data_IF_399447868795
#
_entry.id   IF_399447868795
#
_cell.length_a   1.000
_cell.length_b   1.000
_cell.length_c   1.000
_cell.angle_alpha   90.00
_cell.angle_beta   90.00
_cell.angle_gamma   90.00
#
_symmetry.space_group_name_H-M   'P 1'
#
loop_
_entity.id
_entity.type
_entity.pdbx_description
1 polymer ?
#
# COMPACT_ATOMS: atom_id res chain seq x y z
N UNK A 1 5.00 23.60 -10.21
CA UNK A 1 3.52 23.69 -10.25
C UNK A 1 3.36 23.23 -10.79
N UNK A 2 3.16 21.42 -10.52
CA UNK A 2 2.37 20.53 -11.12
C UNK A 2 2.89 19.93 -12.79
N UNK A 3 3.37 20.57 -13.67
CA UNK A 3 3.92 20.56 -14.54
C UNK A 3 4.86 20.66 -15.28
N UNK A 4 6.36 21.48 -14.45
CA UNK A 4 7.71 21.62 -14.86
C UNK A 4 8.21 20.35 -15.26
N UNK A 5 8.53 20.56 -16.47
CA UNK A 5 9.01 19.68 -17.86
C UNK A 5 10.72 19.96 -17.39
N UNK A 6 11.22 19.92 -15.99
CA UNK A 6 11.82 19.97 -15.58
C UNK A 6 12.58 18.46 -15.31
N UNK A 7 14.02 17.91 -15.15
CA UNK A 7 14.25 16.67 -15.43
C UNK A 7 14.35 16.10 -14.09
N UNK A 8 14.52 17.18 -12.78
CA UNK A 8 14.02 16.81 -11.35
C UNK A 8 12.72 15.94 -11.56
N UNK A 9 11.79 16.69 -11.90
CA UNK A 9 10.15 16.34 -11.90
C UNK A 9 10.51 14.41 -12.72
N UNK A 10 11.25 13.83 -14.14
CA UNK A 10 11.17 13.01 -14.52
C UNK A 10 11.73 12.26 -13.92
N UNK A 11 12.61 12.54 -12.77
CA UNK A 11 13.64 11.31 -11.63
C UNK A 11 13.14 11.32 -10.88
N UNK A 12 12.20 12.17 -10.35
CA UNK A 12 10.60 11.65 -9.16
C UNK A 12 10.09 11.01 -9.50
N UNK A 13 9.54 11.29 -10.71
CA UNK A 13 8.22 10.00 -11.11
C UNK A 13 9.02 8.82 -11.36
N UNK A 14 10.21 8.81 -12.03
CA UNK A 14 10.40 7.39 -12.25
C UNK A 14 11.05 6.46 -10.72
N UNK A 15 11.52 7.59 -9.75
CA UNK A 15 11.88 6.94 -8.45
C UNK A 15 10.82 6.20 -8.31
N UNK A 16 9.27 7.25 -8.16
CA UNK A 16 8.04 6.53 -7.66
C UNK A 16 8.13 5.69 -8.38
N UNK A 17 8.11 5.14 -9.60
CA UNK A 17 7.72 4.19 -10.59
C UNK A 17 8.32 3.12 -10.15
N UNK A 18 9.89 3.32 -10.16
CA UNK A 18 10.88 1.93 -9.49
C UNK A 18 10.27 1.85 -7.90
N UNK A 19 9.97 1.89 -7.11
CA UNK A 19 9.31 1.98 -5.40
C UNK A 19 7.97 1.21 -5.74
N UNK A 20 7.06 1.69 -6.48
CA UNK A 20 5.99 0.85 -7.10
C UNK A 20 5.76 -0.60 -7.40
N UNK A 21 7.20 -0.78 -8.34
CA UNK A 21 7.26 -1.75 -8.56
C UNK A 21 8.12 -2.89 -7.31
N UNK A 22 8.91 -2.75 -6.91
CA UNK A 22 9.20 -3.31 -5.46
C UNK A 22 7.86 -3.65 -4.44
N UNK A 23 7.17 -2.63 -4.46
CA UNK A 23 5.99 -2.61 -3.59
C UNK A 23 4.71 -3.83 -3.84
N UNK A 24 4.68 -3.65 -5.16
CA UNK A 24 3.86 -5.09 -6.22
C UNK A 24 4.21 -6.09 -5.86
N UNK A 25 5.74 -6.08 -5.97
CA UNK A 25 6.55 -7.47 -6.07
C UNK A 25 6.36 -8.37 -4.74
N UNK A 26 6.42 -7.54 -3.52
CA UNK A 26 6.68 -7.57 -1.83
C UNK A 26 4.81 -8.27 -2.03
N UNK A 27 3.99 -7.44 -2.34
CA UNK A 27 2.41 -7.83 -2.06
C UNK A 27 1.81 -8.95 -2.86
N UNK A 28 2.52 -9.17 -4.05
CA UNK A 28 2.57 -10.63 -4.37
C UNK A 28 3.70 -11.51 -4.39
N UNK A 29 4.26 -11.18 -3.96
CA UNK A 29 4.63 -12.39 -2.96
C UNK A 29 4.51 -12.68 -1.96
N UNK A 30 3.44 -12.16 -0.98
CA UNK A 30 2.72 -12.19 -0.23
C UNK A 30 1.45 -12.92 -0.13
N UNK A 31 0.74 -12.59 -1.29
CA UNK A 31 -0.12 -13.61 -2.10
C UNK A 31 -0.14 -15.06 -2.08
N UNK A 32 1.38 -15.06 -2.80
CA UNK A 32 2.01 -16.49 -3.33
C UNK A 32 2.18 -17.17 -2.14
N UNK A 33 2.56 -16.40 -1.02
CA UNK A 33 3.00 -17.15 0.43
C UNK A 33 1.66 -18.06 0.99
N UNK A 34 0.55 -17.15 0.49
CA UNK A 34 -0.56 -17.45 1.11
C UNK A 34 -1.29 -18.63 0.37
N UNK A 35 -0.74 -19.00 -0.99
CA UNK A 35 -1.81 -19.34 -1.80
C UNK A 35 -1.10 -20.52 -2.56
N UNK A 36 0.07 -20.78 -2.37
CA UNK A 36 1.24 -21.73 -2.73
C UNK A 36 1.53 -22.66 -1.94
N UNK A 37 2.24 -23.86 -2.15
CA UNK A 37 2.57 -24.68 -1.08
C UNK A 37 3.68 -25.34 -1.92
N UNK A 38 4.84 -25.89 -1.13
CA UNK A 38 5.90 -27.12 -1.43
C UNK A 38 7.03 -25.55 -1.74
N UNK A 39 7.79 -26.68 -2.95
CA UNK A 39 9.22 -25.27 -3.42
C UNK A 39 8.55 -23.65 -3.92
N UNK A 40 6.92 -23.79 -4.73
CA UNK A 40 6.91 -22.41 -5.10
C UNK A 40 7.00 -21.45 -3.85
N UNK A 41 6.28 -21.90 -2.62
CA UNK A 41 5.93 -21.17 -1.29
C UNK A 41 7.37 -20.76 -1.22
N UNK A 42 8.50 -21.55 -0.98
CA UNK A 42 9.93 -20.94 -0.18
C UNK A 42 10.07 -20.10 -1.11
N UNK A 43 10.50 -20.00 -2.29
CA UNK A 43 10.60 -18.63 -3.59
C UNK A 43 10.28 -18.02 -3.50
N UNK A 44 8.77 -18.06 -2.80
CA UNK A 44 7.81 -16.40 -2.59
C UNK A 44 8.46 -15.31 -1.45
N UNK A 45 8.82 -16.94 -0.54
CA UNK A 45 9.38 -16.11 0.81
C UNK A 45 11.20 -15.18 0.26
N UNK A 46 11.83 -15.88 -0.45
CA UNK A 46 12.77 -15.65 -0.64
C UNK A 46 12.54 -14.13 -1.64
N UNK A 47 11.57 -14.21 -2.60
CA UNK A 47 10.96 -12.99 -3.31
C UNK A 47 10.68 -11.93 -2.41
N UNK A 48 9.82 -12.09 -1.32
CA UNK A 48 9.52 -11.42 -0.43
C UNK A 48 10.59 -10.63 0.41
N UNK A 49 11.30 -11.65 0.88
CA UNK A 49 12.60 -11.02 1.55
C UNK A 49 13.30 -9.95 1.05
N UNK A 50 13.51 -10.33 -0.54
CA UNK A 50 14.50 -9.00 -1.31
C UNK A 50 13.72 -7.67 -1.52
N UNK A 51 12.31 -7.79 -1.62
CA UNK A 51 12.05 -6.51 -1.73
C UNK A 51 11.09 -6.22 -0.82
N UNK A 52 11.20 -6.65 0.29
CA UNK A 52 10.98 -5.85 1.49
C UNK A 52 11.90 -4.55 1.70
N UNK A 53 13.46 -4.74 1.37
CA UNK A 53 13.90 -3.61 1.80
C UNK A 53 14.03 -2.56 0.65
N UNK A 54 13.46 -3.36 -0.65
CA UNK A 54 13.60 -2.13 -1.36
C UNK A 54 12.19 -1.45 -1.76
N UNK A 55 11.51 -2.25 -0.85
CA UNK A 55 9.99 -1.59 -0.88
C UNK A 55 10.31 -0.22 0.76
N UNK A 56 10.63 -0.76 1.40
CA UNK A 56 11.66 -0.31 2.89
C UNK A 56 12.16 1.25 2.22
N UNK A 57 13.27 0.74 1.59
CA UNK A 57 14.00 2.13 1.21
C UNK A 57 13.24 3.47 0.39
N UNK A 58 11.94 2.77 -0.60
CA UNK A 58 11.01 3.09 -1.52
C UNK A 58 10.72 4.05 -0.30
N UNK A 59 9.95 3.88 0.67
CA UNK A 59 9.04 4.42 1.04
C UNK A 59 9.88 5.30 2.00
N UNK A 60 10.80 5.18 2.39
CA UNK A 60 11.56 6.21 3.09
C UNK A 60 12.10 7.02 2.06
N UNK A 61 12.81 7.04 0.88
CA UNK A 61 13.10 7.66 0.11
C UNK A 61 11.93 8.82 -0.38
N UNK A 62 10.61 8.17 -0.77
CA UNK A 62 9.24 9.41 -0.97
C UNK A 62 8.83 10.23 -0.02
N UNK A 63 9.43 9.26 1.21
CA UNK A 63 8.74 9.97 2.99
C UNK A 63 9.79 11.31 3.09
N UNK A 64 11.02 11.36 2.07
CA UNK A 64 12.24 12.45 2.40
C UNK A 64 11.99 13.49 1.57
N UNK A 65 11.92 12.66 0.15
CA UNK A 65 12.00 13.33 -1.22
C UNK A 65 10.54 14.62 -0.36
N UNK A 66 9.58 14.38 -0.65
CA UNK A 66 8.11 15.23 -0.47
C UNK A 66 8.29 16.32 0.25
N UNK A 67 8.70 16.57 1.42
CA UNK A 67 8.92 17.60 2.09
C UNK A 67 9.76 18.14 1.61
N UNK A 68 10.65 17.95 1.04
CA UNK A 68 11.91 18.68 0.25
C UNK A 68 11.41 18.85 -0.88
N UNK A 69 11.32 18.56 -1.76
CA UNK A 69 10.12 19.11 -2.59
C UNK A 69 8.98 20.36 -2.87
N UNK A 70 8.39 20.37 -1.58
CA UNK A 70 6.97 21.20 -1.31
C UNK A 70 7.43 21.24 0.32
N UNK A 71 7.88 22.51 0.57
CA UNK A 71 7.85 23.73 1.99
C UNK A 71 6.56 23.37 2.20
N UNK A 72 5.38 23.62 1.69
CA UNK A 72 4.00 23.38 1.92
C UNK A 72 3.74 22.45 3.02
N UNK A 73 4.25 21.24 2.04
CA UNK A 73 4.58 19.94 2.99
C UNK A 73 4.96 19.62 4.17
N UNK A 74 6.15 19.94 4.24
CA UNK A 74 6.95 20.27 5.19
C UNK A 74 6.56 20.96 6.00
N UNK A 75 5.83 22.15 5.81
CA UNK A 75 5.20 23.08 6.98
C UNK A 75 4.28 22.26 7.91
N UNK A 76 3.16 21.45 6.57
CA UNK A 76 2.36 20.78 6.91
C UNK A 76 2.54 19.61 8.24
N UNK A 77 3.57 18.95 7.97
CA UNK A 77 4.06 17.49 8.62
C UNK A 77 4.91 18.10 9.88
N UNK A 78 5.81 19.17 9.72
CA UNK A 78 6.39 19.44 10.54
C UNK A 78 5.91 20.33 11.76
N UNK A 79 5.20 21.54 11.11
CA UNK A 79 4.03 22.50 12.84
C UNK A 79 3.59 21.58 13.63
N UNK A 80 4.08 22.06 14.35
CA UNK A 80 3.13 21.60 15.93
C UNK A 80 1.95 22.26 15.93
N UNK A 81 0.58 21.22 16.04
CA UNK A 81 0.85 19.86 16.58
C UNK A 81 0.69 18.41 15.52
N UNK A 82 0.60 19.44 14.61
CA UNK A 82 0.12 18.07 13.17
C UNK A 82 1.50 17.14 13.08
N UNK A 83 2.84 17.35 13.47
CA UNK A 83 3.52 16.78 13.83
C UNK A 83 3.02 15.20 14.62
N UNK A 84 2.58 15.73 15.83
CA UNK A 84 2.24 14.95 16.60
C UNK A 84 0.90 13.79 16.11
N UNK A 85 0.01 14.41 15.56
CA UNK A 85 -0.45 13.75 15.05
C UNK A 85 -0.48 12.45 13.81
N UNK A 86 0.33 12.96 13.34
CA UNK A 86 1.22 12.37 11.81
C UNK A 86 2.48 11.25 12.23
N UNK A 87 2.76 11.78 13.38
CA UNK A 87 4.31 10.66 13.76
C UNK A 87 3.14 9.40 14.10
N UNK A 88 2.18 8.88 14.08
CA UNK A 88 1.76 7.26 14.26
C UNK A 88 1.79 6.92 13.07
N UNK A 89 1.98 7.38 12.19
CA UNK A 89 1.50 6.77 10.50
C UNK A 89 2.96 6.27 9.65
N UNK A 90 4.07 6.70 10.06
CA UNK A 90 5.29 6.66 9.94
C UNK A 90 5.59 5.23 11.20
N UNK A 91 5.29 5.71 12.34
CA UNK A 91 6.06 4.71 13.23
C UNK A 91 4.94 3.26 13.31
N UNK A 92 3.99 3.16 12.63
CA UNK A 92 2.93 1.89 12.42
C UNK A 92 3.68 1.80 11.14
N UNK A 93 3.97 2.17 10.41
CA UNK A 93 4.49 1.67 9.02
C UNK A 93 5.95 1.04 9.22
N UNK A 94 6.92 1.74 10.15
CA UNK A 94 8.48 0.75 10.60
C UNK A 94 7.79 -0.44 11.68
N UNK A 95 6.65 -0.03 12.38
CA UNK A 95 6.30 -1.55 12.87
C UNK A 95 6.14 -2.59 11.84
N UNK A 96 4.73 -2.03 10.88
CA UNK A 96 4.30 -3.31 10.19
C UNK A 96 5.60 -4.04 9.19
N UNK A 97 6.67 -3.17 8.82
CA UNK A 97 7.77 -3.39 8.30
C UNK A 97 8.61 -4.50 9.17
N UNK A 98 8.38 -4.64 10.30
CA UNK A 98 9.23 -5.48 11.27
C UNK A 98 8.50 -6.44 11.66
N UNK A 99 7.34 -6.43 11.97
CA UNK A 99 6.55 -7.65 11.56
C UNK A 99 6.71 -8.55 10.28
N UNK A 100 6.97 -7.65 8.92
CA UNK A 100 6.83 -8.60 7.98
C UNK A 100 8.34 -9.29 8.06
N UNK A 101 9.38 -8.16 8.49
CA UNK A 101 10.94 -9.44 8.63
C UNK A 101 10.96 -10.08 9.52
N UNK A 102 10.20 -10.17 10.46
CA UNK A 102 9.98 -11.64 11.84
C UNK A 102 9.39 -12.42 11.08
N UNK A 103 8.21 -11.86 10.39
CA UNK A 103 7.40 -13.34 9.81
C UNK A 103 8.01 -13.97 8.62
N UNK A 104 9.07 -13.36 7.70
CA UNK A 104 9.43 -13.52 6.77
C UNK A 104 10.85 -15.15 7.19
N UNK A 105 11.23 -14.20 8.74
CA UNK A 105 12.29 -15.00 8.86
C UNK A 105 11.85 -16.58 9.36
N UNK A 106 10.77 -16.37 10.57
CA UNK A 106 10.22 -17.54 10.87
C UNK A 106 9.44 -18.39 9.41
N UNK A 107 9.07 -17.76 8.73
CA UNK A 107 7.98 -18.92 7.56
C UNK A 107 8.86 -20.13 7.12
N UNK A 108 10.15 -19.82 6.45
CA UNK A 108 10.75 -21.07 6.64
C UNK A 108 10.71 -22.16 7.54
N UNK A 109 11.06 -21.82 8.83
CA UNK A 109 10.76 -22.76 9.81
C UNK A 109 9.64 -23.35 10.04
N UNK A 110 8.67 -22.85 10.03
CA UNK A 110 7.28 -22.94 10.08
C UNK A 110 6.62 -24.17 8.94
N UNK A 111 7.17 -23.80 7.66
CA UNK A 111 6.69 -24.53 6.96
C UNK A 111 7.26 -25.85 7.05
N UNK A 112 8.27 -25.95 7.05
CA UNK A 112 9.20 -27.15 7.42
C UNK A 112 8.82 -28.48 8.38
N UNK A 113 7.85 -27.72 9.36
CA UNK A 113 7.02 -28.29 10.60
C UNK A 113 5.40 -28.74 10.27
N UNK A 114 5.15 -28.33 8.26
CA UNK A 114 3.86 -28.23 8.38
C UNK A 114 3.24 -27.44 8.77
N UNK A 115 3.25 -26.57 9.13
CA UNK A 115 2.57 -25.97 10.06
C UNK A 115 2.27 -24.20 9.20
N UNK A 116 1.10 -24.10 8.63
CA UNK A 116 0.45 -22.43 7.85
C UNK A 116 0.57 -21.13 8.45
N UNK A 117 0.60 -21.47 9.94
CA UNK A 117 -0.08 -20.02 10.60
C UNK A 117 1.46 -19.07 10.44
N UNK A 118 0.72 -17.85 9.69
CA UNK A 118 1.45 -16.72 9.72
C UNK A 118 1.54 -16.28 8.30
N UNK A 119 1.34 -17.06 7.43
CA UNK A 119 1.36 -16.92 5.65
C UNK A 119 1.07 -15.59 5.23
N UNK A 120 -0.63 -15.43 5.63
CA UNK A 120 -1.12 -14.49 5.51
C UNK A 120 -0.50 -12.94 5.96
N UNK A 121 0.53 -13.00 7.05
CA UNK A 121 0.77 -11.60 7.75
C UNK A 121 2.02 -10.78 6.66
N UNK A 122 3.20 -11.77 5.74
CA UNK A 122 3.68 -10.32 5.18
C UNK A 122 2.27 -9.46 4.06
N UNK A 123 1.46 -10.68 3.86
CA UNK A 123 0.48 -9.91 2.58
C UNK A 123 -0.43 -8.85 3.67
N UNK A 124 -1.07 -8.91 4.96
CA UNK A 124 -1.73 -8.19 5.27
C UNK A 124 -0.94 -6.68 6.36
N UNK A 125 0.00 -7.16 6.23
CA UNK A 125 0.97 -6.21 6.80
C UNK A 125 1.26 -5.13 5.71
N UNK A 126 1.70 -6.02 4.05
CA UNK A 126 1.83 -4.80 3.15
C UNK A 126 0.65 -4.12 2.55
N UNK A 127 -0.42 -4.70 2.74
CA UNK A 127 -1.70 -3.89 2.61
C UNK A 127 -1.68 -3.14 3.84
N UNK A 128 -1.08 -2.60 4.71
CA UNK A 128 -1.53 -1.98 5.56
C UNK A 128 -0.40 -1.00 5.17
N UNK A 129 1.14 -1.16 4.76
CA UNK A 129 2.25 -0.48 4.59
C UNK A 129 1.22 1.15 3.73
N UNK A 130 0.47 0.00 2.33
CA UNK A 130 -0.08 0.92 1.33
C UNK A 130 -0.80 1.68 1.83
N UNK A 131 -1.89 1.11 2.48
CA UNK A 131 -3.45 2.23 3.20
C UNK A 131 -2.19 3.22 3.92
N UNK A 132 -2.09 2.88 4.69
CA UNK A 132 -0.93 4.12 5.65
C UNK A 132 -0.18 4.94 4.72
N UNK A 133 0.44 4.93 3.39
CA UNK A 133 1.24 5.54 2.65
C UNK A 133 0.11 6.14 1.82
N UNK A 134 -0.94 5.66 1.00
CA UNK A 134 -2.18 6.34 0.70
C UNK A 134 -2.82 7.04 1.11
N UNK A 135 -2.95 7.11 2.78
CA UNK A 135 -3.11 7.95 3.92
C UNK A 135 -3.18 9.42 4.13
N UNK A 136 -1.23 8.99 4.14
CA UNK A 136 -0.49 9.67 4.36
C UNK A 136 -0.37 11.07 3.43
N UNK A 137 -0.13 10.29 1.94
CA UNK A 137 -0.32 10.93 0.60
C UNK A 137 -1.84 12.47 0.49
N UNK A 138 -3.16 11.39 1.26
CA UNK A 138 -4.21 12.12 1.06
C UNK A 138 -4.93 13.05 1.85
N UNK A 139 -3.65 12.87 3.19
CA UNK A 139 -3.75 14.14 3.97
C UNK A 139 -2.82 15.66 3.82
N UNK A 140 -1.67 14.86 2.56
CA UNK A 140 -0.86 15.79 2.39
C UNK A 140 -0.98 16.72 1.35
N UNK A 141 -2.10 16.06 0.23
CA UNK A 141 -2.95 16.94 -0.01
C UNK A 141 -3.94 18.13 -0.38
N UNK A 142 -4.75 17.15 0.90
CA UNK A 142 -6.45 18.19 1.11
C UNK A 142 -5.37 19.35 1.61
N UNK A 143 -6.76 20.27 0.91
CA UNK A 143 -8.08 20.19 0.64
C UNK A 143 -7.66 20.14 -1.02
N UNK A 144 -6.40 20.20 -1.66
CA UNK A 144 -5.93 20.40 -3.44
C UNK A 144 -6.58 18.93 -3.94
N UNK A 145 -7.24 19.19 -5.24
CA UNK A 145 -7.19 17.63 -5.58
C UNK A 145 -6.12 18.01 -7.02
N UNK A 146 -5.67 19.09 -7.23
CA UNK A 146 -4.67 19.54 -8.12
C UNK A 146 -3.83 20.45 -7.55
N UNK A 147 -2.51 20.33 -6.91
CA UNK A 147 -2.04 21.32 -5.91
C UNK A 147 -1.42 22.89 -6.51
N UNK A 148 -2.17 23.64 -5.64
CA UNK A 148 -2.44 25.27 -5.76
C UNK A 148 -2.94 25.78 -7.23
N UNK A 149 -4.11 24.66 -7.22
CA UNK A 149 -5.04 25.02 -8.89
C UNK A 149 -6.47 25.05 -8.65
N UNK A 150 -6.63 23.48 -8.16
CA UNK A 150 -7.92 23.40 -7.96
C UNK A 150 -8.38 21.99 -6.75
N UNK A 151 -9.04 23.23 -5.93
CA UNK A 151 -9.34 22.16 -4.45
C UNK A 151 -10.40 21.50 -4.88
N UNK A 152 -10.63 20.34 -3.83
CA UNK A 152 -11.85 19.49 -3.65
C UNK A 152 -13.44 20.22 -4.18
N UNK A 153 -13.62 21.44 -3.49
CA UNK A 153 -15.04 22.03 -3.30
C UNK A 153 -15.23 22.40 -4.81
N UNK A 154 -13.75 23.04 -5.31
CA UNK A 154 -14.02 23.52 -7.07
C UNK A 154 -14.48 22.45 -7.87
N UNK A 155 -13.60 21.17 -7.72
CA UNK A 155 -13.98 20.07 -8.81
C UNK A 155 -14.97 19.75 -8.49
N UNK A 156 -15.99 19.67 -6.62
CA UNK A 156 -17.19 19.22 -6.45
C UNK A 156 -18.23 19.95 -8.22
N UNK A 157 -18.80 18.12 -8.26
CA UNK A 157 -20.07 18.49 -9.61
C UNK A 157 -21.14 18.86 -8.71
N UNK A 158 -22.57 19.50 -9.44
CA UNK A 158 -23.65 20.13 -8.62
C UNK A 158 -23.90 18.76 -8.24
N UNK A 159 -24.66 19.55 -6.70
CA UNK A 159 -24.89 18.63 -5.54
C UNK A 159 -25.91 17.38 -5.92
N UNK A 160 -27.01 17.94 -6.60
CA UNK A 160 -28.37 16.79 -7.31
C UNK A 160 -27.20 15.41 -8.01
N UNK A 161 -26.05 16.08 -8.76
CA UNK A 161 -25.70 15.06 -9.68
C UNK A 161 -25.00 13.97 -8.24
N UNK A 162 -24.28 14.74 -7.48
CA UNK A 162 -23.48 13.96 -6.39
C UNK A 162 -23.88 12.76 -5.66
N UNK A 163 -25.49 13.72 -5.59
CA UNK A 163 -26.51 12.54 -4.85
C UNK A 163 -26.92 11.86 -5.24
N UNK A 164 -27.32 11.35 -6.76
CA UNK A 164 -27.12 10.36 -7.60
C UNK A 164 -25.97 9.27 -7.84
N UNK A 165 -24.93 9.53 -7.79
CA UNK A 165 -23.66 9.02 -7.75
C UNK A 165 -23.59 8.30 -6.40
N UNK A 166 -23.95 8.89 -5.57
CA UNK A 166 -23.83 8.29 -3.78
C UNK A 166 -24.74 7.40 -3.51
N UNK A 167 -26.38 7.63 -4.26
CA UNK A 167 -27.49 6.29 -4.11
C UNK A 167 -26.69 5.39 -4.78
N UNK A 168 -26.07 5.61 -5.85
CA UNK A 168 -25.55 4.30 -7.05
C UNK A 168 -24.65 3.48 -6.16
N UNK A 169 -23.95 4.55 -5.62
CA UNK A 169 -22.41 3.42 -4.58
C UNK A 169 -22.97 2.85 -3.20
N UNK A 170 -23.96 3.90 -2.69
CA UNK A 170 -24.39 2.37 -1.49
C UNK A 170 -25.11 1.52 -2.07
N UNK A 171 -25.67 1.37 -3.30
CA UNK A 171 -26.70 0.11 -3.64
C UNK A 171 -25.51 -1.03 -4.00
N UNK A 172 -23.70 -0.53 -5.48
CA UNK A 172 -23.27 -1.08 -5.88
C UNK A 172 -21.97 -1.69 -5.16
N UNK A 173 -21.54 -0.97 -4.22
CA UNK A 173 -20.52 -0.88 -3.11
C UNK A 173 -20.15 -1.98 -2.62
N UNK A 174 -21.67 -2.23 -1.36
CA UNK A 174 -21.79 -3.34 -0.91
C UNK A 174 -21.86 -4.55 -1.71
N UNK A 175 -22.60 -4.65 -2.57
CA UNK A 175 -22.53 -5.75 -4.13
C UNK A 175 -21.33 -6.39 -4.76
N UNK A 176 -20.17 -5.46 -4.83
CA UNK A 176 -18.98 -5.67 -5.36
C UNK A 176 -18.13 -6.20 -3.66
N UNK A 177 -18.82 -5.94 -2.92
CA UNK A 177 -18.18 -6.43 -1.39
C UNK A 177 -18.50 -7.73 -1.44
N UNK A 178 -19.75 -7.91 -1.62
CA UNK A 178 -20.40 -9.03 -1.59
C UNK A 178 -19.82 -10.39 -2.23
N UNK A 179 -20.18 -9.63 -3.45
CA UNK A 179 -19.20 -10.99 -4.33
C UNK A 179 -17.60 -11.12 -3.93
N UNK A 180 -16.94 -10.55 -4.12
CA UNK A 180 -16.14 -10.60 -3.73
C UNK A 180 -15.18 -11.16 -2.59
N UNK A 181 -16.13 -11.28 -2.01
CA UNK A 181 -16.36 -11.78 -0.37
C UNK A 181 -16.32 -13.28 -0.94
N UNK A 182 -17.75 -13.66 -1.55
CA UNK A 182 -18.25 -14.75 -1.72
C UNK A 182 -17.17 -15.67 -2.94
N UNK A 183 -16.58 -14.87 -3.83
CA UNK A 183 -15.68 -14.98 -4.94
C UNK A 183 -14.34 -16.32 -3.68
N UNK A 184 -13.55 -15.31 -2.68
CA UNK A 184 -12.51 -15.55 -2.34
C UNK A 184 -13.04 -16.57 -0.77
N UNK A 185 -14.56 -16.62 -0.77
CA UNK A 185 -14.59 -17.70 0.35
C UNK A 185 -14.87 -18.80 -0.70
N UNK A 186 -15.33 -18.69 -2.08
CA UNK A 186 -15.40 -20.19 -2.89
C UNK A 186 -13.99 -20.53 -3.19
N UNK A 187 -12.92 -19.86 -3.52
CA UNK A 187 -11.60 -20.29 -3.93
C UNK A 187 -10.54 -20.23 -2.82
N UNK A 188 -11.49 -20.33 -1.36
CA UNK A 188 -10.36 -20.41 -0.30
C UNK A 188 -9.27 -21.68 -0.29
N UNK A 189 -8.33 -21.58 0.78
CA UNK A 189 -7.16 -22.62 0.63
C UNK A 189 -6.54 -22.41 -0.22
N UNK A 190 -5.18 -23.09 -0.66
CA UNK A 190 -4.37 -23.13 -1.19
C UNK A 190 -4.26 -24.10 -2.20
N UNK A 191 -3.74 -23.55 -3.90
CA UNK A 191 -3.73 -24.17 -4.68
C UNK A 191 -2.84 -25.33 -5.27
N UNK A 192 -3.49 -26.63 -5.22
CA UNK A 192 -2.69 -28.07 -5.35
C UNK A 192 -3.01 -28.29 -6.86
N UNK A 193 -2.19 -29.09 -7.59
CA UNK A 193 -2.14 -29.73 -8.47
C UNK A 193 -3.62 -30.36 -8.69
N UNK A 194 -4.47 -30.41 -9.64
CA UNK A 194 -5.35 -31.44 -10.01
C UNK A 194 -4.79 -32.33 -10.17
N UNK A 195 -5.86 -33.50 -8.79
CA UNK A 195 -5.45 -35.13 -9.23
C UNK A 195 -6.75 -35.52 -10.03
N UNK A 196 -6.34 -35.84 -11.26
CA UNK A 196 -7.54 -36.53 -11.78
C UNK A 196 -7.55 -37.95 -11.76
#
# INVERSE_FOLDING_TARGET
TGFREELSSYLFSALIGFCLIAGYRLLGAGWLIMKTEGPLQYKAVQWAKGNLWLTAAGVLAISAATPWVSSRIFDKWFSFPNVLMLLPIPAMTLVLFGVIARSLARLPVRFAQNNQYGASVPFACTVGIFLLSFYGLAYSIFPWLVIDRITIWQAASAPKSLLFIFYGVVVVFPLIIGYTVYAYRVFWGKATPLSY
#
